data_IF_532607857066
#
_entry.id   IF_532607857066
#
_cell.length_a   1.000
_cell.length_b   1.000
_cell.length_c   1.000
_cell.angle_alpha   90.00
_cell.angle_beta   90.00
_cell.angle_gamma   90.00
#
_symmetry.space_group_name_H-M   'P 1'
#
loop_
_entity.id
_entity.type
_entity.pdbx_description
1 polymer ?
#
# COMPACT_ATOMS: atom_id res chain seq x y z
N UNK A 1 -0.52 -7.46 7.29
CA UNK A 1 -1.91 -7.34 8.10
C UNK A 1 -2.66 -8.18 8.52
N UNK A 2 -2.66 -8.15 9.97
CA UNK A 2 -2.90 -8.91 10.77
C UNK A 2 -4.74 -8.56 11.13
N UNK A 3 -5.16 -8.57 9.92
CA UNK A 3 -6.82 -8.24 9.60
C UNK A 3 -7.72 -9.44 11.36
N UNK A 4 -6.99 -9.81 12.21
CA UNK A 4 -8.03 -10.59 13.13
C UNK A 4 -8.18 -9.87 14.42
N UNK A 5 -8.85 -9.02 14.54
CA UNK A 5 -9.53 -7.85 15.44
C UNK A 5 -11.22 -8.83 15.42
N UNK A 6 -11.61 -8.98 16.40
CA UNK A 6 -12.87 -9.64 16.34
C UNK A 6 -13.58 -8.87 16.41
N UNK A 7 -13.56 -7.63 17.10
CA UNK A 7 -14.03 -6.47 16.63
C UNK A 7 -14.63 -5.55 15.18
N UNK A 8 -13.33 -5.64 14.76
CA UNK A 8 -13.81 -4.96 12.98
C UNK A 8 -14.35 -6.05 12.40
N UNK A 9 -14.15 -7.94 12.43
CA UNK A 9 -14.51 -8.65 12.15
C UNK A 9 -16.41 -8.41 12.09
N UNK A 10 -16.45 -8.47 13.12
CA UNK A 10 -17.73 -8.48 13.50
C UNK A 10 -19.03 -7.02 12.46
N UNK A 11 -18.24 -5.84 12.70
CA UNK A 11 -18.51 -4.24 12.47
C UNK A 11 -17.98 -4.34 10.23
N UNK A 12 -17.22 -4.78 10.07
CA UNK A 12 -16.95 -5.42 9.11
C UNK A 12 -18.21 -6.42 8.03
N UNK A 13 -18.14 -7.55 9.00
CA UNK A 13 -19.66 -8.31 8.94
C UNK A 13 -21.15 -8.12 8.40
N UNK A 14 -21.37 -7.04 9.42
CA UNK A 14 -22.77 -6.70 9.94
C UNK A 14 -22.80 -5.84 8.76
N UNK A 15 -22.09 -4.41 8.06
CA UNK A 15 -21.57 -3.67 7.05
C UNK A 15 -21.80 -4.59 5.74
N UNK A 16 -21.43 -5.76 5.41
CA UNK A 16 -20.66 -6.62 5.08
C UNK A 16 -22.73 -7.16 4.23
N UNK A 17 -23.16 -7.72 5.25
CA UNK A 17 -24.20 -8.24 5.08
C UNK A 17 -25.80 -7.27 4.59
N UNK A 18 -25.38 -5.77 5.17
CA UNK A 18 -25.86 -4.53 5.09
C UNK A 18 -25.99 -4.00 3.39
N UNK A 19 -24.81 -4.52 2.67
CA UNK A 19 -24.40 -4.31 1.68
C UNK A 19 -25.00 -5.70 0.41
N UNK A 20 -25.52 -6.23 1.16
CA UNK A 20 -25.83 -7.29 0.69
C UNK A 20 -24.70 -8.39 0.13
N UNK A 21 -23.58 -8.34 0.61
CA UNK A 21 -22.27 -9.27 0.28
C UNK A 21 -22.17 -10.55 0.48
N UNK A 22 -21.46 -11.16 0.12
CA UNK A 22 -21.57 -12.66 0.42
C UNK A 22 -20.20 -12.54 1.13
N UNK A 23 -20.24 -14.13 2.10
CA UNK A 23 -19.01 -13.98 2.84
C UNK A 23 -17.75 -14.20 2.15
N UNK A 24 -16.76 -14.57 3.46
CA UNK A 24 -15.52 -14.87 3.22
C UNK A 24 -14.36 -13.59 2.04
N UNK A 25 -14.08 -14.20 1.27
CA UNK A 25 -13.19 -13.42 0.71
C UNK A 25 -13.90 -11.83 0.26
N UNK A 26 -15.13 -11.81 0.06
CA UNK A 26 -16.15 -10.44 -0.02
C UNK A 26 -15.44 -9.69 1.15
N UNK A 27 -15.71 -9.87 2.34
CA UNK A 27 -15.61 -9.36 3.55
C UNK A 27 -14.15 -9.22 4.36
N UNK A 28 -13.21 -10.14 3.49
CA UNK A 28 -12.11 -10.04 4.00
C UNK A 28 -11.31 -8.30 2.90
N UNK A 29 -12.01 -8.39 1.80
CA UNK A 29 -12.23 -7.23 0.83
C UNK A 29 -12.63 -5.66 1.06
N UNK A 30 -13.66 -6.30 2.01
CA UNK A 30 -14.41 -4.75 2.50
C UNK A 30 -13.42 -4.72 3.78
N UNK A 31 -12.84 -5.10 4.64
CA UNK A 31 -12.25 -5.17 5.79
C UNK A 31 -10.89 -4.39 5.11
N UNK A 32 -10.02 -4.80 4.50
CA UNK A 32 -8.50 -4.05 3.55
C UNK A 32 -9.55 -2.77 3.10
N UNK A 33 -10.51 -2.64 2.69
CA UNK A 33 -11.26 -0.94 1.84
C UNK A 33 -11.42 -0.11 3.12
N UNK A 34 -11.98 -0.60 4.11
CA UNK A 34 -12.35 -0.05 5.32
C UNK A 34 -11.27 0.54 6.14
N UNK A 35 -9.92 -0.29 6.15
CA UNK A 35 -8.94 0.14 6.97
C UNK A 35 -7.93 1.38 6.11
N UNK A 36 -8.08 0.91 4.89
CA UNK A 36 -7.71 1.97 3.87
C UNK A 36 -7.88 3.54 3.95
N UNK A 37 -9.70 3.20 3.95
CA UNK A 37 -9.67 4.80 3.98
C UNK A 37 -10.40 5.24 5.40
N UNK A 38 -10.55 4.80 6.34
CA UNK A 38 -10.55 5.07 7.98
C UNK A 38 -9.08 5.89 8.02
N UNK A 39 -7.68 5.30 7.34
CA UNK A 39 -5.72 5.83 7.65
C UNK A 39 -6.19 7.19 6.75
N UNK A 40 -6.99 7.24 5.58
CA UNK A 40 -7.00 8.00 4.39
C UNK A 40 -7.71 9.68 5.04
N UNK A 41 -8.78 9.05 5.72
CA UNK A 41 -9.45 9.99 6.19
C UNK A 41 -10.21 11.01 4.62
N UNK A 42 -10.56 11.75 4.77
CA UNK A 42 -11.31 12.45 3.37
C UNK A 42 -10.44 12.64 2.25
N UNK A 43 -9.10 12.14 2.42
CA UNK A 43 -8.73 11.48 1.21
C UNK A 43 -8.81 10.80 -0.20
N UNK A 44 -8.51 11.44 -0.94
CA UNK A 44 -8.54 10.45 -2.07
C UNK A 44 -8.06 9.06 -2.01
N UNK A 45 -8.06 7.45 -2.08
CA UNK A 45 -7.29 6.48 -2.16
C UNK A 45 -7.49 6.10 -3.55
N UNK A 46 -5.90 5.87 -4.33
CA UNK A 46 -5.77 5.31 -5.59
C UNK A 46 -6.39 3.68 -5.40
N UNK A 47 -7.06 3.04 -5.67
CA UNK A 47 -7.58 1.46 -6.29
C UNK A 47 -7.29 1.06 -7.54
N UNK A 48 -6.52 -0.37 -7.16
CA UNK A 48 -6.51 -0.79 -8.69
C UNK A 48 -7.58 -1.82 -8.88
N UNK A 49 -8.24 -1.24 -9.71
CA UNK A 49 -9.37 -2.14 -10.81
C UNK A 49 -8.63 -3.55 -12.07
N UNK A 50 -7.39 -3.82 -11.60
CA UNK A 50 -6.63 -4.29 -12.83
C UNK A 50 -6.75 -6.03 -12.02
N UNK A 51 -6.74 -6.58 -12.74
CA UNK A 51 -6.49 -8.28 -12.49
C UNK A 51 -4.93 -8.29 -12.29
N UNK A 52 -4.44 -7.81 -13.28
CA UNK A 52 -3.25 -8.11 -13.00
C UNK A 52 -2.27 -7.02 -11.86
N UNK A 53 -3.01 -6.34 -11.09
CA UNK A 53 -2.34 -5.51 -9.96
C UNK A 53 -2.12 -6.26 -8.34
N UNK A 54 -3.00 -7.69 -8.87
CA UNK A 54 -2.95 -8.29 -7.09
C UNK A 54 -1.85 -9.01 -7.22
N UNK A 55 -0.88 -9.44 -8.14
CA UNK A 55 0.55 -9.91 -7.94
C UNK A 55 0.28 -11.16 -7.88
N UNK A 56 1.36 -12.12 -7.59
CA UNK A 56 1.43 -13.47 -7.01
C UNK A 56 0.94 -13.42 -5.48
N UNK A 57 0.84 -15.00 -4.96
CA UNK A 57 0.73 -15.38 -3.91
C UNK A 57 1.57 -14.47 -2.23
N UNK A 58 3.08 -14.48 -2.81
CA UNK A 58 3.98 -13.47 -2.09
C UNK A 58 3.21 -12.02 -1.89
N UNK A 59 2.78 -11.42 -3.08
CA UNK A 59 2.19 -10.12 -3.25
C UNK A 59 0.66 -10.16 -2.49
N UNK A 60 0.39 -11.31 -2.52
CA UNK A 60 -1.04 -11.11 -1.77
C UNK A 60 -1.36 -11.87 -0.66
N UNK A 61 -0.83 -11.77 0.32
CA UNK A 61 -0.83 -12.49 1.53
C UNK A 61 -2.70 -13.25 2.13
N UNK A 62 -3.13 -12.13 1.87
CA UNK A 62 -4.45 -12.38 2.34
C UNK A 62 -5.29 -13.18 1.40
N UNK A 63 -4.96 -13.60 0.07
CA UNK A 63 -5.80 -14.30 -1.26
C UNK A 63 -6.60 -13.48 -1.79
N UNK A 64 -6.53 -12.15 -1.56
CA UNK A 64 -8.03 -11.16 -1.68
C UNK A 64 -7.84 -11.29 -3.10
N UNK A 65 -9.27 -11.55 -4.17
CA UNK A 65 -9.16 -11.39 -5.55
C UNK A 65 -10.04 -10.45 -6.35
N UNK A 66 -9.41 -10.48 -7.35
CA UNK A 66 -9.56 -9.15 -7.93
C UNK A 66 -11.64 -8.67 -7.74
N UNK A 67 -11.93 -9.66 -7.86
CA UNK A 67 -13.57 -9.55 -7.92
C UNK A 67 -14.66 -9.46 -6.95
N UNK A 68 -13.73 -9.80 -5.51
CA UNK A 68 -14.05 -9.01 -4.02
C UNK A 68 -13.53 -7.67 -4.20
N UNK A 69 -13.18 -7.60 -4.46
CA UNK A 69 -12.68 -5.86 -4.27
C UNK A 69 -13.51 -4.95 -5.27
N UNK A 70 -13.96 -5.77 -6.27
CA UNK A 70 -14.67 -4.88 -7.32
C UNK A 70 -16.02 -4.76 -6.74
N UNK A 71 -16.22 -6.27 -5.98
CA UNK A 71 -18.01 -6.31 -5.21
C UNK A 71 -17.63 -5.54 -4.37
N UNK A 72 -16.94 -5.13 -3.71
CA UNK A 72 -16.81 -4.23 -2.34
C UNK A 72 -17.07 -2.38 -3.17
N UNK A 73 -16.22 -2.36 -3.72
CA UNK A 73 -16.29 -1.11 -4.15
C UNK A 73 -17.52 -0.33 -4.67
N UNK A 74 -18.22 -1.77 -5.93
CA UNK A 74 -19.82 -0.87 -6.29
C UNK A 74 -20.51 -1.15 -4.88
N UNK A 75 -20.56 -2.12 -4.00
CA UNK A 75 -21.62 -1.94 -2.58
C UNK A 75 -21.32 -0.76 -2.20
N UNK A 76 -20.29 -0.28 -1.75
CA UNK A 76 -20.08 0.52 -1.16
C UNK A 76 -20.66 1.69 -1.69
N UNK A 77 -20.37 2.36 -3.08
CA UNK A 77 -20.62 3.17 -3.61
C UNK A 77 -22.32 3.02 -4.29
N UNK A 78 -22.40 1.46 -4.61
CA UNK A 78 -24.11 1.85 -4.29
C UNK A 78 -25.34 2.36 -3.35
N UNK A 79 -24.72 1.95 -2.38
CA UNK A 79 -25.14 2.37 -0.77
C UNK A 79 -24.60 3.87 -0.40
N UNK A 80 -24.12 4.81 -1.68
CA UNK A 80 -23.40 6.16 -1.23
C UNK A 80 -22.32 6.08 0.23
N UNK A 81 -21.47 5.19 0.48
CA UNK A 81 -20.16 5.05 1.54
C UNK A 81 -19.42 5.54 1.18
N UNK A 82 -19.29 5.51 -0.26
CA UNK A 82 -17.92 6.01 -1.17
C UNK A 82 -18.34 6.69 -2.70
N UNK A 83 -17.60 7.40 -3.33
CA UNK A 83 -17.66 7.69 -4.31
C UNK A 83 -16.33 7.24 -5.25
N UNK A 84 -16.79 7.07 -6.80
CA UNK A 84 -15.35 6.47 -7.64
C UNK A 84 -15.36 7.55 -8.38
N UNK A 85 -13.99 7.87 -9.01
CA UNK A 85 -14.18 8.33 -10.09
C UNK A 85 -12.98 7.57 -11.05
N UNK A 86 -13.61 6.95 -12.01
CA UNK A 86 -12.55 5.59 -12.52
C UNK A 86 -11.83 6.32 -13.28
N UNK A 87 -10.36 5.32 -13.56
CA UNK A 87 -9.23 5.50 -14.02
C UNK A 87 -9.70 5.50 -15.76
N UNK A 88 -8.97 6.13 -16.49
CA UNK A 88 -8.38 6.17 -18.24
C UNK A 88 -7.15 5.69 -18.62
N UNK A 89 -7.01 4.66 -19.07
CA UNK A 89 -6.15 4.31 -19.85
C UNK A 89 -5.39 5.65 -20.58
N UNK A 90 -5.92 6.60 -21.25
CA UNK A 90 -5.65 7.39 -22.45
C UNK A 90 -4.86 8.07 -22.07
N UNK A 91 -5.96 9.07 -20.55
CA UNK A 91 -5.42 10.13 -19.65
C UNK A 91 -4.64 9.78 -18.76
N UNK A 92 -4.35 8.39 -18.66
CA UNK A 92 -2.88 8.02 -17.67
C UNK A 92 -3.41 8.35 -16.19
N UNK A 93 -4.63 8.24 -15.71
CA UNK A 93 -5.64 8.40 -14.31
C UNK A 93 -6.17 6.96 -13.97
N UNK A 94 -5.44 7.03 -12.56
CA UNK A 94 -5.97 5.82 -12.35
C UNK A 94 -7.27 6.23 -10.91
N UNK A 95 -8.10 4.91 -11.21
CA UNK A 95 -9.19 4.57 -10.22
C UNK A 95 -8.70 5.33 -8.83
N UNK A 96 -9.83 6.59 -8.69
CA UNK A 96 -9.53 6.80 -7.01
C UNK A 96 -11.14 6.47 -6.61
N UNK A 97 -10.54 6.01 -5.33
CA UNK A 97 -12.17 5.95 -4.38
C UNK A 97 -12.07 7.19 -3.38
N UNK A 98 -13.21 8.17 -2.79
CA UNK A 98 -13.13 8.73 -1.82
C UNK A 98 -14.20 8.40 -0.68
N UNK A 99 -13.99 8.32 0.68
CA UNK A 99 -15.35 8.35 1.57
C UNK A 99 -15.96 9.40 1.62
N UNK A 100 -17.36 9.09 1.80
CA UNK A 100 -18.36 10.05 2.03
C UNK A 100 -18.89 10.67 3.29
N UNK A 101 -19.04 11.60 3.84
CA UNK A 101 -19.74 11.62 5.32
C UNK A 101 -20.44 10.52 5.75
N UNK A 102 -21.22 9.77 4.89
CA UNK A 102 -21.95 8.48 5.76
C UNK A 102 -20.94 7.56 5.96
N UNK A 103 -19.65 7.36 5.44
CA UNK A 103 -18.89 6.28 5.71
C UNK A 103 -18.05 6.37 7.35
N UNK A 104 -17.76 8.13 7.28
CA UNK A 104 -16.97 8.99 7.90
C UNK A 104 -18.17 8.58 9.44
N UNK A 105 -19.34 9.22 9.21
CA UNK A 105 -20.53 9.21 10.48
C UNK A 105 -20.31 7.58 10.99
N UNK A 106 -20.59 6.47 10.04
CA UNK A 106 -20.40 5.33 10.31
C UNK A 106 -19.22 5.14 11.32
N UNK A 107 -17.72 5.36 10.63
CA UNK A 107 -16.99 4.93 11.93
C UNK A 107 -17.07 5.83 13.44
N UNK A 108 -17.76 6.88 13.15
CA UNK A 108 -17.50 7.51 14.75
C UNK A 108 -18.75 6.76 15.21
N UNK A 109 -19.75 6.10 14.58
CA UNK A 109 -20.85 5.92 15.16
C UNK A 109 -20.66 4.07 15.88
N UNK A 110 -20.25 3.70 14.90
CA UNK A 110 -19.46 2.24 15.43
C UNK A 110 -18.09 1.94 16.14
N UNK A 111 -17.53 3.53 16.63
CA UNK A 111 -16.28 3.32 17.60
C UNK A 111 -15.29 2.17 15.90
N UNK A 112 -15.27 2.47 15.38
CA UNK A 112 -13.93 1.90 14.01
C UNK A 112 -12.68 2.56 14.61
N UNK A 113 -12.13 1.64 15.05
CA UNK A 113 -10.35 1.93 15.12
C UNK A 113 -9.88 0.74 14.84
N UNK A 114 -8.26 0.85 13.96
CA UNK A 114 -7.68 0.38 13.75
C UNK A 114 -5.98 -0.02 14.71
N UNK A 115 -5.90 0.59 15.36
CA UNK A 115 -5.17 0.64 16.20
C UNK A 115 -4.76 -0.72 16.73
N UNK A 116 -3.75 -1.27 16.91
CA UNK A 116 -3.12 -2.65 16.40
C UNK A 116 -3.14 -3.16 15.55
N UNK A 117 -3.92 -2.68 14.07
CA UNK A 117 -3.73 -3.91 13.40
C UNK A 117 -2.17 -3.34 12.72
N UNK A 118 -1.00 -4.53 12.22
CA UNK A 118 -0.23 -4.42 11.74
C UNK A 118 -0.81 -3.99 10.11
N UNK A 119 -0.63 -2.71 9.83
CA UNK A 119 -0.68 -1.75 8.78
C UNK A 119 0.45 -2.47 7.17
N UNK A 120 1.34 -3.50 7.32
CA UNK A 120 2.23 -3.86 6.74
C UNK A 120 1.55 -4.94 5.86
N UNK A 121 0.90 -5.32 4.82
CA UNK A 121 0.80 -6.04 4.19
C UNK A 121 1.53 -6.24 3.04
N UNK A 122 2.76 -7.00 3.08
CA UNK A 122 3.41 -7.15 1.97
C UNK A 122 4.84 -8.00 2.65
N UNK A 123 5.95 -8.02 1.09
CA UNK A 123 7.26 -8.38 1.54
C UNK A 123 8.43 -7.17 1.62
N UNK A 124 9.27 -7.19 2.27
CA UNK A 124 10.24 -6.43 2.15
C UNK A 124 11.03 -6.46 0.89
N UNK A 125 11.03 -7.31 0.41
CA UNK A 125 12.21 -7.69 -1.07
C UNK A 125 10.66 -7.98 -2.42
N UNK A 126 10.87 -7.16 -3.56
CA UNK A 126 10.40 -7.69 -4.27
C UNK A 126 10.40 -7.73 -5.73
N UNK A 127 11.17 -8.73 -6.10
CA UNK A 127 11.18 -9.20 -7.65
C UNK A 127 10.38 -8.66 -8.65
N UNK A 128 10.66 -8.46 -10.14
CA UNK A 128 9.73 -8.20 -10.92
C UNK A 128 10.83 -8.87 -12.15
N UNK A 129 10.08 -9.13 -13.55
CA UNK A 129 10.48 -9.07 -14.52
C UNK A 129 11.42 -7.49 -15.06
N UNK A 130 12.24 -7.88 -15.65
CA UNK A 130 13.07 -7.10 -16.87
C UNK A 130 11.77 -6.34 -17.65
N UNK A 131 12.13 -5.64 -17.61
CA UNK A 131 11.08 -4.52 -18.71
C UNK A 131 11.20 -5.03 -19.95
N UNK A 132 10.56 -5.71 -20.65
CA UNK A 132 10.56 -5.66 -22.26
C UNK A 132 9.95 -4.22 -22.77
N UNK A 133 10.18 -3.50 -24.10
CA UNK A 133 9.61 -2.74 -24.32
C UNK A 133 7.85 -2.85 -24.64
N UNK A 134 7.11 -1.88 -24.20
CA UNK A 134 6.01 -1.87 -23.96
C UNK A 134 5.07 -2.91 -22.78
N UNK A 135 5.91 -3.82 -21.98
CA UNK A 135 5.77 -4.89 -21.10
C UNK A 135 4.97 -4.17 -19.32
N UNK A 136 3.97 -4.04 -18.94
CA UNK A 136 4.16 -4.16 -17.93
C UNK A 136 5.14 -4.66 -16.76
N UNK A 137 5.65 -4.16 -15.88
CA UNK A 137 6.39 -4.76 -15.15
C UNK A 137 5.51 -5.45 -14.34
N UNK A 138 5.54 -7.26 -14.46
CA UNK A 138 4.86 -7.63 -12.93
C UNK A 138 6.25 -8.57 -12.14
N UNK A 139 4.83 -8.54 -11.56
CA UNK A 139 5.87 -9.02 -9.93
C UNK A 139 5.98 -10.51 -9.96
N UNK A 140 7.17 -11.11 -9.74
CA UNK A 140 7.51 -12.69 -9.54
C UNK A 140 7.93 -13.41 -8.53
N UNK A 141 7.22 -14.58 -8.06
CA UNK A 141 7.13 -15.17 -6.80
C UNK A 141 8.65 -15.77 -7.06
N UNK A 142 9.28 -15.89 -6.17
CA UNK A 142 10.02 -16.38 -5.81
C UNK A 142 10.45 -17.38 -4.45
N UNK A 143 11.17 -18.62 -4.47
CA UNK A 143 11.58 -19.20 -2.80
C UNK A 143 12.22 -18.69 -2.10
N UNK A 144 12.30 -18.95 -0.64
CA UNK A 144 12.80 -18.06 0.02
C UNK A 144 14.76 -18.35 0.33
N UNK A 145 15.53 -18.04 0.16
CA UNK A 145 17.27 -18.18 0.50
C UNK A 145 17.20 -17.43 1.45
N UNK A 146 18.15 -18.07 2.12
CA UNK A 146 19.14 -17.94 3.31
C UNK A 146 19.29 -16.07 3.02
N UNK A 147 20.13 -15.86 1.96
CA UNK A 147 20.00 -14.36 1.35
C UNK A 147 18.64 -13.43 1.41
N UNK A 148 17.60 -13.83 1.15
CA UNK A 148 16.49 -13.04 0.97
C UNK A 148 16.33 -13.10 2.11
N UNK A 149 16.19 -14.18 3.21
CA UNK A 149 15.73 -13.88 4.37
C UNK A 149 16.22 -12.68 4.96
N UNK A 150 17.90 -13.29 5.33
CA UNK A 150 18.98 -12.36 5.62
C UNK A 150 18.25 -10.94 5.55
N UNK A 151 18.23 -10.75 4.13
CA UNK A 151 17.95 -9.14 3.61
C UNK A 151 16.66 -8.39 3.76
N UNK A 152 15.54 -9.51 4.00
CA UNK A 152 14.36 -8.87 4.58
C UNK A 152 14.27 -8.95 6.08
N UNK A 153 15.14 -9.55 6.88
CA UNK A 153 15.50 -9.11 8.11
C UNK A 153 16.02 -7.66 8.49
N UNK A 154 16.83 -7.27 7.91
CA UNK A 154 17.61 -6.25 7.54
C UNK A 154 16.69 -5.05 7.38
N UNK A 155 16.05 -5.19 6.45
CA UNK A 155 15.39 -4.02 5.74
C UNK A 155 14.10 -4.04 7.24
N UNK A 156 13.58 -4.68 7.62
CA UNK A 156 13.16 -5.10 8.73
C UNK A 156 13.14 -3.79 10.05
N UNK A 157 14.27 -4.67 10.31
CA UNK A 157 15.14 -3.59 11.83
C UNK A 157 15.21 -2.19 10.75
N UNK A 158 15.54 -1.75 9.70
CA UNK A 158 15.63 -0.36 9.43
C UNK A 158 14.16 0.08 9.22
N UNK A 159 13.03 -0.79 8.80
CA UNK A 159 11.51 -0.30 9.10
C UNK A 159 11.31 -0.10 10.18
N UNK A 160 11.32 -0.69 11.03
CA UNK A 160 11.37 -0.18 12.32
C UNK A 160 11.87 1.33 13.06
N UNK A 161 13.52 1.55 12.68
CA UNK A 161 14.03 2.56 13.11
C UNK A 161 13.28 3.67 12.54
N UNK A 162 12.80 3.71 11.06
CA UNK A 162 11.77 4.41 10.39
C UNK A 162 10.96 4.81 11.24
N UNK A 163 9.97 3.34 11.80
CA UNK A 163 8.83 3.61 12.05
C UNK A 163 8.32 4.57 12.89
N UNK A 164 9.41 4.34 14.32
CA UNK A 164 9.73 5.19 15.21
C UNK A 164 10.52 6.61 15.28
N UNK A 165 10.60 6.82 14.09
CA UNK A 165 11.27 8.43 13.56
C UNK A 165 9.86 8.72 13.01
N UNK A 166 9.53 10.47 13.65
CA UNK A 166 8.64 10.92 13.54
C UNK A 166 9.12 11.38 11.74
N UNK A 167 9.25 11.02 10.84
CA UNK A 167 9.30 11.55 9.20
C UNK A 167 8.44 12.58 8.96
N UNK A 168 9.08 14.14 8.23
CA UNK A 168 7.97 14.72 7.90
C UNK A 168 8.27 15.12 6.63
N UNK A 169 7.15 15.90 5.64
CA UNK A 169 7.87 16.81 4.79
C UNK A 169 7.19 18.13 5.03
N UNK A 170 7.42 19.09 5.15
CA UNK A 170 7.16 20.23 5.17
C UNK A 170 7.09 21.12 4.40
N UNK A 171 6.00 21.76 3.75
CA UNK A 171 5.55 22.81 3.12
C UNK A 171 6.41 24.09 3.09
N UNK A 172 6.44 24.75 2.06
CA UNK A 172 6.56 26.31 2.03
C UNK A 172 6.69 27.13 3.36
N UNK A 173 5.64 27.14 3.46
CA UNK A 173 4.84 27.56 5.00
C UNK A 173 5.43 27.31 6.17
N UNK A 174 6.69 25.76 6.48
CA UNK A 174 7.15 25.50 7.13
C UNK A 174 5.79 24.58 7.81
N UNK A 175 4.53 24.10 7.47
CA UNK A 175 3.83 23.14 7.87
C UNK A 175 4.08 22.03 7.34
N UNK A 176 3.41 21.01 8.08
CA UNK A 176 3.74 19.59 7.93
C UNK A 176 2.49 19.29 6.15
N UNK A 177 3.28 18.62 5.43
CA UNK A 177 2.80 18.26 4.27
C UNK A 177 1.91 17.18 4.62
N UNK A 178 0.38 16.99 4.75
CA UNK A 178 -0.43 15.83 4.95
C UNK A 178 -0.69 14.68 3.89
N UNK A 179 -0.16 15.02 2.66
CA UNK A 179 -0.45 14.37 1.79
C UNK A 179 0.84 13.09 1.70
N UNK A 180 2.21 13.72 2.65
CA UNK A 180 3.60 12.91 2.59
C UNK A 180 3.29 11.98 3.45
N UNK A 181 2.91 10.41 3.03
CA UNK A 181 2.66 8.92 3.55
C UNK A 181 3.92 8.91 4.72
N UNK A 182 3.38 8.39 5.55
CA UNK A 182 4.18 7.43 6.43
C UNK A 182 5.42 6.65 5.62
N UNK A 183 6.52 5.87 5.38
CA UNK A 183 7.08 5.35 4.44
C UNK A 183 7.14 3.99 4.49
N UNK A 184 6.72 3.05 3.18
CA UNK A 184 6.87 1.77 3.16
C UNK A 184 7.85 1.49 2.55
N UNK A 185 9.08 1.21 3.40
CA UNK A 185 10.20 0.40 2.77
C UNK A 185 10.35 -1.04 2.08
N UNK A 186 10.74 -0.71 0.78
CA UNK A 186 11.05 -2.26 0.29
C UNK A 186 11.87 -2.58 -0.43
N UNK A 187 13.29 -3.46 -0.78
CA UNK A 187 14.04 -3.54 -1.43
C UNK A 187 13.59 -3.94 -2.88
N UNK A 188 13.62 -3.36 -3.96
CA UNK A 188 12.88 -3.81 -5.64
C UNK A 188 14.32 -4.85 -6.13
N UNK A 189 14.21 -5.99 -6.48
CA UNK A 189 14.74 -6.22 -7.73
C UNK A 189 14.17 -6.63 -9.11
N UNK A 190 15.49 -6.59 -9.76
CA UNK A 190 14.66 -7.21 -11.09
C UNK A 190 15.38 -8.81 -11.96
N UNK A 191 14.48 -9.55 -11.70
CA UNK A 191 14.82 -10.64 -12.37
C UNK A 191 15.40 -10.31 -14.10
N UNK A 192 17.00 -10.42 -14.34
CA UNK A 192 16.90 -10.09 -15.81
C UNK A 192 17.27 -11.51 -16.56
N UNK A 193 17.20 -11.97 -17.66
CA UNK A 193 18.12 -13.07 -18.41
C UNK A 193 19.18 -13.44 -18.96
N UNK A 194 19.76 -12.71 -18.37
CA UNK A 194 21.62 -12.85 -18.98
C UNK A 194 21.80 -13.84 -18.13
N UNK A 195 23.47 -14.22 -18.24
CA UNK A 195 23.97 -15.32 -18.01
C UNK A 195 24.00 -15.98 -16.39
N UNK A 196 23.40 -14.74 -15.53
CA UNK A 196 23.40 -14.91 -14.55
C UNK A 196 22.33 -15.53 -13.95
N UNK A 197 21.66 -16.08 -14.64
CA UNK A 197 20.04 -17.08 -14.12
C UNK A 197 19.65 -17.29 -12.88
N UNK A 198 21.15 -17.98 -12.30
CA UNK A 198 20.52 -18.34 -10.93
C UNK A 198 20.91 -17.31 -9.79
N UNK A 199 21.06 -16.12 -10.07
CA UNK A 199 20.97 -14.85 -9.09
C UNK A 199 19.82 -14.01 -9.20
N UNK A 200 18.79 -14.66 -8.68
CA UNK A 200 17.80 -13.48 -8.56
C UNK A 200 17.51 -12.55 -7.80
N UNK A 201 18.22 -12.16 -6.95
CA UNK A 201 18.58 -11.07 -6.58
C UNK A 201 19.72 -10.09 -6.47
N UNK A 202 20.68 -10.19 -7.68
CA UNK A 202 21.33 -9.39 -8.34
C UNK A 202 21.28 -8.50 -9.17
N UNK A 203 20.24 -8.16 -9.15
CA UNK A 203 20.06 -6.92 -10.01
C UNK A 203 19.11 -6.12 -9.34
N UNK A 204 19.15 -4.64 -8.91
CA UNK A 204 18.75 -3.47 -8.57
C UNK A 204 19.07 -3.41 -7.00
N UNK A 205 17.41 -3.84 -6.17
CA UNK A 205 17.80 -4.01 -4.82
C UNK A 205 17.91 -2.43 -4.20
N UNK A 206 16.99 -1.57 -5.17
CA UNK A 206 16.75 -0.11 -4.66
C UNK A 206 16.55 -0.28 -3.52
N UNK A 207 16.17 0.57 -2.29
CA UNK A 207 15.25 1.05 -1.75
C UNK A 207 14.20 1.91 -1.92
N UNK A 208 13.14 1.47 -1.62
CA UNK A 208 11.85 2.36 -1.77
C UNK A 208 11.53 2.82 -0.96
N UNK A 209 11.31 3.91 -0.76
CA UNK A 209 9.85 4.74 -0.13
C UNK A 209 9.40 5.93 -0.43
N UNK A 210 8.98 6.48 0.62
CA UNK A 210 7.94 8.08 -0.20
C UNK A 210 9.38 8.99 -0.49
N UNK A 211 9.81 8.88 -0.24
CA UNK A 211 11.27 10.50 -0.21
C UNK A 211 12.06 10.11 -1.33
N UNK A 212 12.08 8.65 -2.53
CA UNK A 212 12.64 8.56 -3.53
C UNK A 212 12.13 8.77 -4.63
N UNK A 213 10.99 9.36 -4.20
CA UNK A 213 9.91 9.58 -5.62
C UNK A 213 9.90 11.60 -5.81
N UNK A 214 10.20 12.04 -4.44
CA UNK A 214 10.47 13.36 -4.40
C UNK A 214 11.68 14.41 -5.48
N UNK A 215 11.36 15.24 -5.58
CA UNK A 215 12.27 16.09 -6.55
C UNK A 215 13.60 16.43 -5.39
N UNK A 216 14.92 16.65 -6.08
CA UNK A 216 15.66 17.02 -5.01
C UNK A 216 15.13 18.37 -4.12
N UNK A 217 14.47 18.96 -4.97
CA UNK A 217 14.00 20.47 -4.39
C UNK A 217 13.10 20.54 -2.93
N UNK A 218 12.22 19.09 -2.79
CA UNK A 218 11.51 18.92 -2.16
C UNK A 218 11.59 18.24 -1.01
N UNK A 219 12.73 17.37 -1.56
CA UNK A 219 13.78 16.35 -0.34
C UNK A 219 14.48 17.40 0.56
N UNK A 220 15.26 18.29 0.46
CA UNK A 220 15.10 19.51 1.66
C UNK A 220 14.69 20.00 2.54
N UNK A 221 13.14 19.33 2.20
CA UNK A 221 12.00 19.90 3.42
C UNK A 221 11.65 18.46 4.17
N UNK A 222 12.66 17.66 3.83
CA UNK A 222 12.28 16.91 4.88
C UNK A 222 12.81 16.31 6.45
N UNK A 223 12.07 16.70 7.08
CA UNK A 223 12.49 16.69 8.51
C UNK A 223 12.36 15.18 9.50
N UNK A 224 13.65 15.09 9.86
CA UNK A 224 13.21 13.62 11.10
C UNK A 224 13.19 14.09 12.41
N UNK A 225 12.71 13.73 13.41
CA UNK A 225 12.34 14.72 14.90
C UNK A 225 12.62 15.85 14.49
N UNK A 226 11.83 16.61 13.73
CA UNK A 226 11.89 17.54 13.87
C UNK A 226 13.18 18.56 13.37
N UNK A 227 13.88 17.75 13.45
CA UNK A 227 15.39 18.00 12.80
C UNK A 227 15.70 17.88 11.05
N UNK A 228 16.12 19.07 10.70
CA UNK A 228 16.29 19.14 9.02
C UNK A 228 17.42 17.82 8.39
N UNK A 229 17.05 17.50 7.28
CA UNK A 229 17.89 16.68 7.05
C UNK A 229 18.96 17.22 5.67
N UNK A 230 19.94 16.45 5.32
CA UNK A 230 20.83 17.01 4.24
C UNK A 230 20.84 15.80 3.44
N UNK A 231 21.03 15.74 2.23
CA UNK A 231 21.26 14.97 1.05
C UNK A 231 22.89 14.73 1.38
N UNK A 232 22.96 13.20 1.22
CA UNK A 232 24.68 12.79 1.15
C UNK A 232 24.49 12.12 0.06
N UNK A 233 25.18 12.74 -1.50
CA UNK A 233 25.74 12.36 -2.58
C UNK A 233 26.66 11.58 -2.41
N UNK A 234 26.91 10.35 -2.67
CA UNK A 234 27.84 9.07 -2.82
C UNK A 234 28.48 9.75 -3.99
N UNK A 235 30.04 10.48 -3.97
CA UNK A 235 30.75 10.09 -5.36
C UNK A 235 31.59 9.18 -5.10
#
# INVERSE_FOLDING_TARGET
LDLNMPHLEELTNQLGKDLGMRQGTQFKALRLLLCNMYNQGQRRVMVARTKQSLGGKRYNPLGIGYRSIIASLDALESKGYITQELGSYDEKKRTTMMPTDKLLQWFEDTGWSDEGIDKRVGTYITLRKAKKDNDKPAFIDYEDTDYSKWLSEEIKKYDQLISNSRIALLNDDGTENREFKKPNIQRRFIKNKTQFSNMEFAFGGRMTGPWVNLSSELRKNITINGQPTVELDRT
#
